data_IF_736677657195
#
_entry.id   IF_736677657195
#
_cell.length_a   1.000
_cell.length_b   1.000
_cell.length_c   1.000
_cell.angle_alpha   90.00
_cell.angle_beta   90.00
_cell.angle_gamma   90.00
#
_symmetry.space_group_name_H-M   'P 1'
#
loop_
_entity.id
_entity.type
_entity.pdbx_description
1 polymer ?
#
# COMPACT_ATOMS: atom_id res chain seq x y z
N UNK A 1 -49.96 6.79 8.11
CA UNK A 1 -49.90 5.00 6.75
C UNK A 1 -48.43 4.83 7.06
N UNK A 2 -47.42 5.87 6.17
CA UNK A 2 -45.81 5.57 5.77
C UNK A 2 -45.49 5.48 7.30
N UNK A 3 -45.34 6.32 8.21
CA UNK A 3 -44.24 6.34 9.10
C UNK A 3 -44.33 5.43 10.12
N UNK A 4 -45.42 4.65 10.21
CA UNK A 4 -45.65 3.12 10.86
C UNK A 4 -44.89 2.15 10.47
N UNK A 5 -44.85 2.09 8.89
CA UNK A 5 -44.33 1.60 8.00
C UNK A 5 -42.88 1.45 8.27
N UNK A 6 -42.20 3.01 8.30
CA UNK A 6 -41.37 3.41 8.62
C UNK A 6 -40.21 2.86 9.63
N UNK A 7 -41.12 2.96 10.73
CA UNK A 7 -40.76 2.79 12.49
C UNK A 7 -40.82 0.72 12.65
N UNK A 8 -41.63 -0.04 11.72
CA UNK A 8 -41.22 -1.25 11.76
C UNK A 8 -40.00 -1.43 10.71
N UNK A 9 -39.69 -1.44 10.00
CA UNK A 9 -38.81 -1.64 9.31
C UNK A 9 -37.80 -1.60 10.08
N UNK A 10 -37.24 -0.30 10.91
CA UNK A 10 -36.26 0.15 11.69
C UNK A 10 -35.86 -0.83 12.57
N UNK A 11 -37.21 -1.01 13.17
CA UNK A 11 -37.10 -2.01 14.40
C UNK A 11 -36.79 -3.70 13.72
N UNK A 12 -37.27 -4.32 13.01
CA UNK A 12 -37.14 -5.17 12.07
C UNK A 12 -35.35 -5.52 11.60
N UNK A 13 -34.77 -4.20 11.68
CA UNK A 13 -33.53 -4.16 11.01
C UNK A 13 -32.46 -4.00 12.35
N UNK A 14 -33.14 -4.02 13.28
CA UNK A 14 -32.32 -3.40 14.87
C UNK A 14 -32.69 -4.98 15.54
N UNK A 15 -33.71 -5.63 15.55
CA UNK A 15 -34.10 -7.41 15.49
C UNK A 15 -32.65 -7.76 15.02
N UNK A 16 -32.57 -8.17 13.93
CA UNK A 16 -31.59 -8.88 12.65
C UNK A 16 -30.91 -8.25 13.18
N UNK A 17 -30.00 -7.52 13.49
CA UNK A 17 -28.39 -6.91 13.70
C UNK A 17 -28.22 -7.62 15.20
N UNK A 18 -29.11 -7.31 16.07
CA UNK A 18 -28.87 -7.88 17.77
C UNK A 18 -28.73 -9.59 17.47
N UNK A 19 -29.89 -10.34 16.79
CA UNK A 19 -29.98 -11.88 16.69
C UNK A 19 -28.64 -12.06 15.91
N UNK A 20 -28.29 -11.57 15.22
CA UNK A 20 -27.00 -11.75 14.31
C UNK A 20 -25.64 -11.95 15.46
N UNK A 21 -25.32 -10.54 15.75
CA UNK A 21 -24.59 -10.66 16.73
C UNK A 21 -24.53 -11.75 17.92
N UNK A 22 -25.73 -12.27 18.80
CA UNK A 22 -25.50 -12.94 19.43
C UNK A 22 -25.39 -14.33 18.84
N UNK A 23 -25.65 -14.56 17.33
CA UNK A 23 -25.78 -15.70 16.97
C UNK A 23 -23.70 -16.05 16.81
N UNK A 24 -23.36 -14.99 16.21
CA UNK A 24 -21.68 -14.83 16.17
C UNK A 24 -21.11 -14.91 17.57
N UNK A 25 -21.33 -14.66 18.51
CA UNK A 25 -21.08 -15.02 20.00
C UNK A 25 -21.02 -15.95 20.70
N UNK A 26 -22.45 -16.49 20.35
CA UNK A 26 -22.55 -18.08 20.91
C UNK A 26 -21.84 -19.45 19.71
N UNK A 27 -21.44 -18.91 18.81
CA UNK A 27 -20.99 -19.62 17.83
C UNK A 27 -19.76 -19.62 18.15
N UNK A 28 -18.95 -18.55 18.33
CA UNK A 28 -17.50 -18.58 19.03
C UNK A 28 -17.28 -19.30 20.64
N UNK A 29 -18.19 -19.09 20.98
CA UNK A 29 -18.42 -20.19 22.89
C UNK A 29 -18.30 -21.31 22.30
N UNK A 30 -18.93 -21.70 21.77
CA UNK A 30 -19.16 -23.28 21.40
C UNK A 30 -18.17 -23.68 20.33
N UNK A 31 -17.56 -22.98 19.83
CA UNK A 31 -16.32 -23.22 18.85
C UNK A 31 -14.64 -23.87 19.84
N UNK A 32 -14.58 -25.18 19.83
CA UNK A 32 -13.56 -25.43 20.78
C UNK A 32 -12.17 -24.55 20.65
N UNK A 33 -11.77 -24.62 21.39
CA UNK A 33 -10.42 -23.72 21.73
C UNK A 33 -9.46 -24.20 20.86
N UNK A 34 -9.37 -25.83 20.65
CA UNK A 34 -8.58 -26.81 19.86
C UNK A 34 -8.86 -26.17 18.29
N UNK A 35 -9.54 -26.12 17.70
CA UNK A 35 -10.21 -25.65 16.26
C UNK A 35 -9.76 -24.13 16.53
N UNK A 36 -9.86 -22.92 17.23
CA UNK A 36 -9.34 -21.61 17.62
C UNK A 36 -8.17 -21.96 17.20
N UNK A 37 -7.61 -22.19 17.99
CA UNK A 37 -6.14 -22.22 17.83
C UNK A 37 -5.40 -22.32 16.44
N UNK A 38 -5.63 -23.59 15.99
CA UNK A 38 -5.48 -24.38 14.54
C UNK A 38 -5.47 -22.94 13.51
N UNK A 39 -6.85 -22.02 13.19
CA UNK A 39 -7.21 -21.42 12.59
C UNK A 39 -6.37 -20.00 12.90
N UNK A 40 -5.91 -19.77 14.02
CA UNK A 40 -5.15 -18.41 14.23
C UNK A 40 -3.58 -19.19 14.39
N UNK A 41 -2.90 -19.83 13.72
CA UNK A 41 -1.72 -19.99 13.55
C UNK A 41 -1.48 -19.48 12.70
N UNK A 42 -0.51 -19.19 12.20
CA UNK A 42 0.30 -19.05 11.10
C UNK A 42 0.78 -20.31 9.73
N UNK A 43 0.97 -19.92 8.36
CA UNK A 43 0.43 -20.95 7.68
C UNK A 43 1.73 -21.24 7.52
N UNK A 44 2.12 -22.51 7.81
CA UNK A 44 3.43 -23.40 7.70
C UNK A 44 3.84 -24.43 6.93
N UNK A 45 2.68 -24.77 5.88
CA UNK A 45 2.54 -25.99 5.36
C UNK A 45 2.61 -27.16 6.32
N UNK A 46 1.94 -27.33 7.15
CA UNK A 46 2.02 -28.15 8.21
C UNK A 46 2.77 -28.37 9.10
N UNK A 47 3.80 -27.76 9.11
CA UNK A 47 4.51 -27.53 10.35
C UNK A 47 4.23 -26.61 11.82
N UNK A 48 4.35 -26.45 12.47
CA UNK A 48 4.46 -25.59 13.70
C UNK A 48 4.96 -24.38 13.31
N UNK A 49 4.45 -23.16 13.52
CA UNK A 49 5.10 -21.94 13.24
C UNK A 49 6.38 -22.06 14.09
N UNK A 50 7.66 -21.23 13.30
CA UNK A 50 8.95 -21.23 14.17
C UNK A 50 8.39 -19.79 14.73
N UNK A 51 8.95 -19.44 16.07
CA UNK A 51 8.35 -18.45 16.75
C UNK A 51 10.10 -17.54 16.42
N UNK A 52 11.01 -17.80 15.29
CA UNK A 52 12.16 -17.02 15.58
C UNK A 52 12.65 -17.35 14.19
N UNK A 53 12.23 -16.22 13.29
CA UNK A 53 12.46 -15.98 11.71
C UNK A 53 13.47 -14.77 11.94
N UNK A 54 14.82 -15.12 11.87
CA UNK A 54 15.96 -14.34 11.53
C UNK A 54 15.80 -13.57 10.22
N UNK A 55 15.06 -12.61 9.64
CA UNK A 55 14.39 -12.10 8.75
C UNK A 55 15.65 -11.07 8.04
N UNK A 56 16.12 -11.72 7.09
CA UNK A 56 17.69 -11.24 6.38
C UNK A 56 17.04 -9.87 5.85
N UNK A 57 16.84 -8.64 5.60
CA UNK A 57 16.22 -7.72 4.47
C UNK A 57 17.26 -7.70 3.67
N UNK A 58 17.19 -7.59 2.42
CA UNK A 58 17.76 -7.16 1.36
C UNK A 58 17.96 -6.09 0.98
N UNK A 59 19.02 -5.15 1.21
CA UNK A 59 19.46 -4.00 0.62
C UNK A 59 19.06 -3.55 -0.81
N UNK A 60 18.62 -4.37 -1.45
CA UNK A 60 18.24 -3.86 -3.02
C UNK A 60 16.46 -3.37 -3.05
N UNK A 61 15.92 -3.83 -1.60
CA UNK A 61 14.54 -3.25 -1.30
C UNK A 61 14.80 -1.59 -0.84
N UNK A 62 15.64 -1.75 -0.14
CA UNK A 62 16.22 0.06 0.52
C UNK A 62 16.38 0.81 -0.49
N UNK A 63 17.10 0.49 -1.65
CA UNK A 63 17.85 1.09 -2.66
C UNK A 63 16.62 1.76 -3.64
N UNK A 64 15.58 0.58 -3.88
CA UNK A 64 14.42 0.74 -4.89
C UNK A 64 13.71 1.96 -4.42
N UNK A 65 13.31 1.51 -2.61
CA UNK A 65 12.53 2.69 -1.89
C UNK A 65 13.64 4.26 -2.03
N UNK A 66 14.40 4.37 -1.84
CA UNK A 66 15.07 5.79 -2.12
C UNK A 66 15.23 6.09 -3.62
N UNK A 67 15.40 5.35 -4.32
CA UNK A 67 15.28 5.42 -6.35
C UNK A 67 13.52 6.17 -6.07
N UNK A 68 12.57 5.83 -6.13
CA UNK A 68 11.61 6.14 -5.88
C UNK A 68 11.38 7.50 -5.18
N UNK A 69 11.72 7.47 -4.08
CA UNK A 69 11.36 8.80 -3.10
C UNK A 69 12.23 10.17 -4.14
N UNK A 70 13.52 9.66 -4.61
CA UNK A 70 14.32 10.82 -5.34
C UNK A 70 13.57 11.04 -6.61
N UNK A 71 13.35 10.63 -7.33
CA UNK A 71 12.53 10.35 -8.69
C UNK A 71 11.22 10.81 -8.42
N UNK A 72 10.30 10.56 -7.44
CA UNK A 72 9.33 11.53 -7.20
C UNK A 72 9.41 12.81 -7.01
N UNK A 73 10.00 13.17 -6.16
CA UNK A 73 10.68 14.63 -5.52
C UNK A 73 10.68 15.50 -7.14
N UNK A 74 11.78 14.75 -7.67
CA UNK A 74 12.08 15.46 -8.80
C UNK A 74 11.08 15.89 -9.88
N UNK A 75 9.92 14.72 -9.95
CA UNK A 75 8.94 14.97 -10.46
C UNK A 75 8.15 15.86 -10.11
N UNK A 76 7.86 16.05 -8.90
CA UNK A 76 6.91 17.03 -8.22
C UNK A 76 7.41 18.47 -8.76
N UNK A 77 9.02 18.91 -8.88
CA UNK A 77 9.36 19.89 -9.34
C UNK A 77 8.84 20.11 -11.02
N UNK A 78 8.75 18.95 -11.87
CA UNK A 78 8.45 19.32 -13.29
C UNK A 78 6.58 19.89 -13.59
N UNK A 79 6.13 19.23 -12.08
CA UNK A 79 4.52 19.91 -12.04
C UNK A 79 4.37 21.07 -12.42
N UNK A 80 4.74 22.23 -11.61
CA UNK A 80 4.36 23.61 -11.64
C UNK A 80 4.70 24.45 -13.50
N UNK A 81 5.80 23.19 -14.18
CA UNK A 81 5.91 24.14 -15.12
C UNK A 81 4.82 23.28 -16.57
N UNK A 82 4.47 22.38 -16.23
CA UNK A 82 3.37 21.58 -17.04
C UNK A 82 1.89 22.89 -17.07
N UNK A 83 1.66 23.48 -15.74
CA UNK A 83 0.45 24.38 -16.00
C UNK A 83 0.72 25.58 -16.25
N UNK A 84 1.56 25.95 -16.27
CA UNK A 84 2.02 27.67 -16.04
C UNK A 84 2.87 27.41 -18.28
N UNK A 85 2.91 26.80 -19.14
CA UNK A 85 3.66 27.00 -20.46
C UNK A 85 3.48 28.17 -21.35
N UNK A 86 2.28 28.56 -21.26
CA UNK A 86 1.77 30.09 -21.97
C UNK A 86 2.98 31.34 -21.64
N UNK A 87 3.58 31.27 -20.22
CA UNK A 87 4.57 32.46 -19.95
C UNK A 87 5.72 32.01 -20.21
N UNK A 88 6.25 31.20 -20.72
CA UNK A 88 7.71 30.69 -20.44
C UNK A 88 8.48 31.53 -21.11
N UNK A 89 9.83 32.54 -21.11
CA UNK A 89 10.92 33.66 -21.23
C UNK A 89 11.85 32.41 -21.73
N UNK A 90 12.34 33.17 -23.02
CA UNK A 90 14.07 32.23 -23.63
C UNK A 90 14.37 31.45 -22.49
N UNK A 91 14.90 32.36 -21.34
CA UNK A 91 15.83 31.82 -19.92
C UNK A 91 15.52 30.75 -19.46
N UNK A 92 13.69 30.96 -18.88
CA UNK A 92 13.07 29.65 -18.30
C UNK A 92 12.93 28.49 -19.06
N UNK A 93 12.82 28.58 -20.55
CA UNK A 93 13.13 27.20 -21.39
C UNK A 93 13.92 27.06 -21.18
N UNK A 94 15.11 27.17 -20.89
CA UNK A 94 16.53 27.47 -21.01
C UNK A 94 16.86 26.41 -20.05
N UNK A 95 16.08 26.94 -19.00
CA UNK A 95 16.63 26.22 -16.92
C UNK A 95 15.73 25.02 -17.45
N UNK A 96 14.51 24.83 -17.93
CA UNK A 96 13.72 23.88 -17.59
C UNK A 96 14.52 22.77 -18.63
N UNK A 97 14.99 23.05 -19.84
CA UNK A 97 15.58 21.96 -20.61
C UNK A 97 17.00 21.33 -19.76
N UNK A 98 17.37 22.21 -19.26
CA UNK A 98 18.56 21.80 -18.22
C UNK A 98 18.37 20.97 -17.12
N UNK A 99 16.98 21.33 -16.92
CA UNK A 99 16.51 20.56 -15.50
C UNK A 99 16.22 19.30 -16.09
N UNK A 100 15.33 19.27 -17.39
CA UNK A 100 15.46 17.28 -17.47
C UNK A 100 16.90 16.93 -18.14
N UNK A 101 17.59 17.77 -18.70
CA UNK A 101 18.83 16.82 -18.72
C UNK A 101 19.10 16.39 -17.92
N UNK A 102 19.49 17.08 -16.39
CA UNK A 102 19.82 16.29 -15.79
C UNK A 102 19.20 15.35 -14.98
N UNK A 103 17.89 15.15 -14.77
CA UNK A 103 17.29 13.67 -14.65
C UNK A 103 18.01 13.00 -15.37
N UNK A 104 17.81 13.08 -17.29
CA UNK A 104 18.51 12.08 -17.34
C UNK A 104 19.86 11.58 -17.52
N UNK A 105 20.36 12.41 -17.21
CA UNK A 105 21.73 12.07 -16.70
C UNK A 105 21.93 11.15 -15.58
N UNK A 106 21.31 11.79 -14.86
CA UNK A 106 21.23 11.00 -13.48
C UNK A 106 20.44 9.80 -13.42
N UNK A 107 19.62 9.30 -14.20
CA UNK A 107 19.34 8.13 -14.66
C UNK A 107 19.69 7.29 -15.35
N UNK A 108 20.58 7.61 -16.33
CA UNK A 108 21.35 6.99 -17.27
C UNK A 108 22.80 6.22 -16.72
N UNK A 109 23.12 7.17 -15.47
CA UNK A 109 24.39 6.93 -14.88
C UNK A 109 23.41 5.80 -13.31
N UNK A 110 22.40 5.90 -13.17
CA UNK A 110 21.80 4.74 -12.40
C UNK A 110 21.78 3.63 -12.64
N UNK A 111 20.91 3.82 -14.10
CA UNK A 111 21.17 2.12 -15.11
C UNK A 111 22.31 1.92 -15.54
N UNK A 112 23.19 2.51 -15.69
CA UNK A 112 24.77 2.08 -15.98
C UNK A 112 25.07 1.50 -14.67
N UNK A 113 24.96 1.84 -13.37
CA UNK A 113 25.60 0.97 -12.32
C UNK A 113 24.71 -0.48 -11.88
N UNK A 114 23.54 -0.50 -12.76
CA UNK A 114 23.12 -1.35 -12.41
C UNK A 114 22.46 -1.64 -10.65
N UNK A 115 21.79 -0.86 -10.38
CA UNK A 115 21.57 -0.20 -8.65
C UNK A 115 20.47 -0.86 -8.53
N UNK A 116 20.00 -1.14 -9.73
CA UNK A 116 18.16 -2.11 -9.79
C UNK A 116 18.20 -3.13 -10.07
N UNK A 117 19.42 -3.57 -10.83
CA UNK A 117 19.62 -5.38 -10.99
C UNK A 117 19.14 -6.09 -9.84
N UNK A 118 17.88 -7.04 -9.70
CA UNK A 118 18.16 -8.19 -9.23
C UNK A 118 19.01 -9.12 -9.45
N UNK A 119 19.80 -9.18 -8.75
CA UNK A 119 20.25 -11.39 -8.57
C UNK A 119 19.63 -11.85 -7.63
N UNK A 120 18.94 -12.54 -7.93
CA UNK A 120 18.22 -13.74 -7.39
C UNK A 120 19.76 -15.11 -7.08
N UNK A 121 20.57 -14.17 -5.68
CA UNK A 121 21.00 -15.27 -5.41
C UNK A 121 20.25 -15.80 -4.71
#
# INVERSE_FOLDING_TARGET
>A
MGDAIVISLIQNVLIFSMIFWLLTWAAEYFYTNKQQLTKKQFYECGFKALSELNIQINFNFFMLAVFLILYDIEFTFLFPILFNFNFFSYLEFFLVLFFILLILISLFYDWLNNVLSWSVE
#
